data_IF_481052841840
#
_entry.id   IF_481052841840
#
_cell.length_a   1.000
_cell.length_b   1.000
_cell.length_c   1.000
_cell.angle_alpha   90.00
_cell.angle_beta   90.00
_cell.angle_gamma   90.00
#
_symmetry.space_group_name_H-M   'P 1'
#
loop_
_entity.id
_entity.type
_entity.pdbx_description
1 polymer ?
#
# COMPACT_ATOMS: atom_id res chain seq x y z
N UNK A 1 17.77 -6.81 -8.54
CA UNK A 1 16.51 -7.06 -7.23
C UNK A 1 15.09 -6.86 -7.74
N UNK A 2 14.18 -7.24 -8.00
CA UNK A 2 12.44 -6.75 -8.85
C UNK A 2 11.91 -6.58 -7.62
N UNK A 3 11.71 -5.10 -7.84
CA UNK A 3 10.95 -4.54 -6.50
C UNK A 3 9.71 -5.19 -6.25
N UNK A 4 9.53 -5.86 -5.64
CA UNK A 4 8.27 -6.76 -5.54
C UNK A 4 7.19 -6.00 -4.88
N UNK A 5 7.19 -4.80 -4.03
CA UNK A 5 6.72 -3.99 -4.06
C UNK A 5 6.03 -2.90 -4.97
N UNK A 6 6.67 -2.60 -6.16
CA UNK A 6 6.46 -1.88 -7.01
C UNK A 6 5.91 -2.62 -8.52
N UNK A 7 6.11 -4.02 -8.52
CA UNK A 7 6.07 -4.36 -9.60
C UNK A 7 5.64 -5.87 -9.62
N UNK A 8 4.93 -6.11 -8.61
CA UNK A 8 3.92 -6.77 -8.38
C UNK A 8 2.31 -6.54 -8.82
N UNK A 9 1.88 -7.21 -9.41
CA UNK A 9 0.09 -6.84 -9.55
C UNK A 9 -0.89 -7.11 -8.50
N UNK A 10 -0.43 -7.79 -7.43
CA UNK A 10 -0.85 -8.07 -6.28
C UNK A 10 -0.48 -6.54 -5.21
N UNK A 11 0.50 -6.48 -5.31
CA UNK A 11 0.94 -5.24 -4.32
C UNK A 11 -0.04 -4.26 -4.73
N UNK A 12 0.33 -3.69 -6.35
CA UNK A 12 -0.56 -2.55 -7.35
C UNK A 12 -2.06 -2.54 -6.69
N UNK A 13 -2.31 -4.01 -6.63
CA UNK A 13 -4.13 -3.87 -6.65
C UNK A 13 -4.41 -3.27 -5.32
N UNK A 14 -3.39 -3.68 -4.26
CA UNK A 14 -3.81 -3.30 -2.65
C UNK A 14 -3.36 -2.10 -2.89
N UNK A 15 -2.75 -1.33 -3.38
CA UNK A 15 -2.37 0.50 -3.35
C UNK A 15 -3.25 0.75 -3.80
N UNK A 16 -4.08 0.46 -5.34
CA UNK A 16 -4.83 0.97 -5.63
C UNK A 16 -6.19 0.69 -4.86
N UNK A 17 -6.82 0.16 -4.44
CA UNK A 17 -7.75 -0.03 -3.45
C UNK A 17 -8.17 0.64 -2.16
N UNK A 18 -6.64 0.86 -1.53
CA UNK A 18 -6.36 1.38 -0.44
C UNK A 18 -6.25 2.91 -0.21
N UNK A 19 -5.90 3.81 -1.88
CA UNK A 19 -5.86 4.90 -2.23
C UNK A 19 -7.34 5.54 -2.37
N UNK A 20 -7.51 4.41 -3.06
CA UNK A 20 -9.76 4.73 -3.44
C UNK A 20 -9.85 5.04 -2.19
N UNK A 21 -9.72 4.38 -1.56
CA UNK A 21 -10.67 3.92 -0.37
C UNK A 21 -10.44 5.19 0.90
N UNK A 22 -8.96 5.79 0.70
CA UNK A 22 -8.75 6.67 1.35
C UNK A 22 -8.53 8.38 0.63
N UNK A 23 -9.44 8.25 -0.87
CA UNK A 23 -9.95 9.21 -1.78
C UNK A 23 -8.95 9.84 -2.10
N UNK A 24 -7.72 9.28 -2.24
CA UNK A 24 -6.40 10.31 -1.95
C UNK A 24 -6.31 10.14 -3.52
N UNK A 25 -5.62 10.99 -4.65
CA UNK A 25 -5.85 11.15 -6.06
C UNK A 25 -4.72 10.66 -6.31
N UNK A 26 -3.41 10.00 -6.06
CA UNK A 26 -2.32 9.67 -6.30
C UNK A 26 -2.55 8.28 -7.07
N UNK A 27 -1.59 8.30 -7.94
CA UNK A 27 -1.57 6.97 -8.63
C UNK A 27 -0.73 5.84 -7.37
N UNK A 28 -1.15 4.55 -7.63
CA UNK A 28 -0.34 3.47 -7.18
C UNK A 28 1.46 3.78 -7.50
N UNK A 29 2.22 3.24 -6.30
CA UNK A 29 3.61 3.23 -6.83
C UNK A 29 3.56 1.89 -7.97
N UNK A 30 4.19 2.04 -9.48
CA UNK A 30 4.22 1.20 -9.93
C UNK A 30 5.71 1.17 -11.08
N UNK A 31 6.00 2.29 -11.37
CA UNK A 31 7.31 1.95 -12.21
C UNK A 31 8.22 3.06 -11.00
N UNK A 32 8.40 3.36 -10.42
CA UNK A 32 9.41 4.44 -9.86
C UNK A 32 10.77 3.36 -9.20
N UNK A 33 11.78 4.11 -9.16
CA UNK A 33 13.05 3.42 -8.85
C UNK A 33 12.71 3.18 -7.16
N UNK A 34 12.11 3.87 -6.59
CA UNK A 34 11.66 3.49 -5.13
C UNK A 34 10.35 4.09 -4.51
N UNK A 35 10.11 3.56 -3.56
CA UNK A 35 8.64 3.90 -3.12
C UNK A 35 9.18 5.54 -2.14
N UNK A 36 10.21 6.04 -2.07
CA UNK A 36 10.44 7.19 -1.92
C UNK A 36 10.52 7.93 -2.98
N UNK A 37 10.68 7.52 -3.76
CA UNK A 37 10.22 8.90 -5.02
C UNK A 37 9.03 8.95 -5.67
N UNK A 38 8.12 7.79 -5.49
CA UNK A 38 7.04 7.89 -5.73
C UNK A 38 6.12 8.72 -4.10
N UNK A 39 6.48 8.73 -2.73
CA UNK A 39 5.73 9.60 -1.48
C UNK A 39 6.55 10.98 -2.57
N UNK A 40 7.18 11.05 -2.68
CA UNK A 40 7.48 12.18 -2.70
C UNK A 40 6.77 13.24 -3.69
N UNK A 41 6.94 12.51 -5.31
CA UNK A 41 5.64 12.70 -6.27
C UNK A 41 4.06 12.56 -5.61
N UNK A 42 3.87 11.84 -5.16
CA UNK A 42 2.20 11.84 -4.34
C UNK A 42 2.12 12.48 -3.60
N UNK A 43 2.97 13.19 -2.59
CA UNK A 43 3.00 14.13 -1.61
C UNK A 43 2.54 15.41 -2.18
N UNK A 44 3.61 15.81 -3.11
CA UNK A 44 2.87 17.18 -3.98
C UNK A 44 1.45 17.56 -4.40
N UNK A 45 1.21 16.67 -4.78
CA UNK A 45 -0.23 16.30 -5.79
C UNK A 45 -1.41 16.25 -4.77
N UNK A 46 -0.95 15.93 -3.55
CA UNK A 46 -1.49 15.68 -2.25
C UNK A 46 -2.29 16.64 -1.69
N UNK A 47 -3.57 17.25 -1.52
CA UNK A 47 -4.05 18.45 -0.71
C UNK A 47 -3.78 18.31 0.63
N UNK A 48 -2.78 19.22 1.29
CA UNK A 48 -2.27 19.76 2.79
C UNK A 48 -2.95 18.65 3.97
N UNK A 49 -4.93 18.49 4.07
CA UNK A 49 -4.94 17.96 4.94
C UNK A 49 -4.89 16.67 5.03
N UNK A 50 -4.85 16.06 3.70
CA UNK A 50 -4.50 14.84 3.33
C UNK A 50 -3.13 13.94 3.33
N UNK A 51 -2.01 14.60 3.52
CA UNK A 51 -0.89 14.20 3.32
C UNK A 51 -0.76 13.77 4.71
N UNK A 52 -1.20 13.30 5.87
CA UNK A 52 -1.28 12.84 7.34
C UNK A 52 -1.84 11.16 6.82
N UNK A 53 -2.77 10.97 6.11
CA UNK A 53 -3.59 9.78 5.52
C UNK A 53 -2.35 9.25 4.63
N UNK A 54 -1.99 10.18 3.75
CA UNK A 54 -0.86 9.24 2.58
C UNK A 54 0.48 9.11 3.18
N UNK A 55 0.56 9.52 4.42
CA UNK A 55 1.70 9.40 5.01
C UNK A 55 2.00 8.01 5.92
N UNK A 56 0.79 7.95 6.80
CA UNK A 56 0.09 6.41 7.07
C UNK A 56 -0.06 5.14 6.50
N UNK A 57 -1.08 5.87 5.22
CA UNK A 57 -1.14 4.45 3.89
C UNK A 57 0.70 4.40 3.37
N UNK A 58 1.85 5.50 3.72
CA UNK A 58 3.06 5.16 2.80
C UNK A 58 3.75 3.64 3.87
N UNK A 59 3.63 3.78 4.92
CA UNK A 59 4.23 2.93 5.98
C UNK A 59 3.17 1.69 6.19
N UNK A 60 1.92 1.94 6.23
CA UNK A 60 0.70 0.79 6.59
C UNK A 60 1.10 -0.44 5.79
N UNK A 61 0.95 0.41 3.77
CA UNK A 61 0.37 -0.54 2.82
C UNK A 61 1.90 -1.59 2.70
N UNK A 62 2.93 -0.81 2.64
CA UNK A 62 4.27 -2.24 2.49
C UNK A 62 3.95 -3.20 3.41
N UNK A 63 4.10 -2.30 4.97
CA UNK A 63 3.62 -3.11 5.93
C UNK A 63 3.01 -4.73 5.89
N UNK A 64 1.62 -4.20 5.92
CA UNK A 64 0.74 -5.58 6.10
C UNK A 64 1.01 -6.34 4.63
N UNK A 65 1.25 -5.78 3.27
CA UNK A 65 1.49 -6.73 2.30
C UNK A 65 3.14 -7.61 2.65
N UNK A 66 3.92 -7.21 3.46
CA UNK A 66 4.61 -7.65 3.74
C UNK A 66 4.43 -9.19 4.57
N UNK A 67 3.49 -8.49 5.49
CA UNK A 67 2.95 -9.81 6.66
C UNK A 67 2.37 -10.88 5.81
N UNK A 68 1.48 -10.42 5.08
CA UNK A 68 0.44 -11.45 4.26
C UNK A 68 1.53 -12.12 3.24
N UNK A 69 2.59 -11.63 2.81
CA UNK A 69 3.58 -12.66 2.05
C UNK A 69 4.13 -13.43 2.93
N UNK A 70 4.31 -12.92 3.94
CA UNK A 70 5.09 -13.94 4.99
C UNK A 70 4.16 -15.15 5.41
N UNK A 71 2.90 -15.13 5.93
CA UNK A 71 1.78 -15.95 6.46
C UNK A 71 1.76 -16.95 4.97
N UNK A 72 1.70 -15.98 3.71
CA UNK A 72 1.55 -17.47 2.56
C UNK A 72 2.35 -17.94 2.39
N UNK A 73 3.69 -17.36 2.49
CA UNK A 73 5.01 -18.42 2.83
C UNK A 73 5.41 -19.60 3.81
N UNK A 74 5.13 -18.95 5.19
CA UNK A 74 5.73 -19.89 6.13
C UNK A 74 4.37 -20.34 6.71
N UNK A 75 2.91 -19.90 6.82
CA UNK A 75 1.92 -20.36 7.47
C UNK A 75 0.94 -21.20 6.70
N UNK A 76 1.31 -21.65 5.28
CA UNK A 76 0.38 -21.94 3.86
C UNK A 76 -0.86 -21.26 4.07
N UNK A 77 -0.90 -19.81 4.33
CA UNK A 77 -1.91 -19.27 4.14
C UNK A 77 -1.93 -18.84 2.40
N UNK A 78 -3.66 -18.46 1.75
CA UNK A 78 -3.66 -18.22 0.79
C UNK A 78 -3.93 -16.58 0.24
N UNK A 79 -3.15 -16.89 -0.90
CA UNK A 79 -2.99 -14.77 -1.46
C UNK A 79 -4.54 -14.33 -1.72
N UNK A 80 -4.93 -14.14 -0.88
CA UNK A 80 -6.27 -13.20 -1.16
C UNK A 80 -6.07 -11.42 -0.41
N UNK A 81 -6.72 -11.04 -1.96
CA UNK A 81 -6.48 -8.81 -1.76
C UNK A 81 -7.90 -8.65 -0.39
N UNK A 82 -8.64 -9.20 -0.49
CA UNK A 82 -10.31 -9.36 -0.11
C UNK A 82 -9.67 -9.29 1.40
N UNK A 83 -8.88 -10.47 2.35
CA UNK A 83 -8.90 -10.68 3.34
C UNK A 83 -7.64 -9.18 3.54
N UNK A 84 -6.60 -9.42 3.12
CA UNK A 84 -5.33 -8.38 3.38
C UNK A 84 -6.23 -6.71 3.28
N UNK A 85 -7.31 -6.54 2.32
CA UNK A 85 -7.86 -5.13 2.47
C UNK A 85 -8.35 -4.42 3.58
N UNK A 86 -8.89 -5.89 3.90
CA UNK A 86 -9.99 -5.73 5.67
C UNK A 86 -8.87 -5.62 6.25
N UNK A 87 -7.84 -6.08 6.73
CA UNK A 87 -6.91 -5.98 7.86
C UNK A 87 -6.02 -4.71 7.43
N UNK A 88 -5.56 -4.03 6.48
CA UNK A 88 -5.74 -3.23 6.03
C UNK A 88 -6.09 -1.97 6.61
N UNK A 89 -7.68 -2.16 6.47
CA UNK A 89 -8.83 -0.80 7.33
C UNK A 89 -8.65 -1.01 8.62
N UNK A 90 -8.78 -2.56 8.87
CA UNK A 90 -8.84 -2.80 10.53
C UNK A 90 -7.55 -1.84 11.23
N UNK A 91 -6.65 -2.36 10.75
CA UNK A 91 -5.14 -1.96 10.98
C UNK A 91 -5.33 -0.31 11.07
N UNK A 92 -5.46 0.08 10.03
CA UNK A 92 -5.13 1.71 9.55
C UNK A 92 -6.81 2.60 10.76
N UNK A 93 -7.48 1.89 11.03
CA UNK A 93 -8.64 2.86 12.22
C UNK A 93 -7.64 3.25 13.42
N UNK A 94 -6.57 2.25 13.85
CA UNK A 94 -5.53 2.83 14.96
C UNK A 94 -4.47 3.01 14.96
N UNK A 95 -4.21 4.04 13.71
CA UNK A 95 -2.88 4.74 13.39
C UNK A 95 -3.55 6.01 13.03
#
# INVERSE_FOLDING_TARGET
MHHLMLACPFARQIWYEVLHWLRLSCTPPDSETSLNDWWHTARQHTPKPMRKGLASATLLVPWMIWKHRNDCVFNRGWPSATNLLTKIKDEAALW
#
